data_IF_025970952957
#
_entry.id   IF_025970952957
#
_cell.length_a   1.000
_cell.length_b   1.000
_cell.length_c   1.000
_cell.angle_alpha   90.00
_cell.angle_beta   90.00
_cell.angle_gamma   90.00
#
_symmetry.space_group_name_H-M   'P 1'
#
loop_
_entity.id
_entity.type
_entity.pdbx_description
1 polymer ?
#
# COMPACT_ATOMS: atom_id res chain seq x y z
N UNK A 1 5.58 15.27 10.70
CA UNK A 1 7.15 15.77 10.09
C UNK A 1 7.59 15.25 8.53
N UNK A 2 7.92 16.49 7.80
CA UNK A 2 7.76 15.94 5.96
C UNK A 2 9.52 16.44 5.87
N UNK A 3 9.65 15.89 4.85
CA UNK A 3 11.20 16.21 3.97
C UNK A 3 10.92 17.70 3.16
N UNK A 4 11.99 18.46 2.76
CA UNK A 4 11.79 19.40 2.08
C UNK A 4 10.96 19.71 0.85
N UNK A 5 11.02 18.40 -0.13
CA UNK A 5 10.35 17.82 -1.26
C UNK A 5 9.18 17.45 -0.74
N UNK A 6 8.50 17.03 0.31
CA UNK A 6 7.10 16.76 0.23
C UNK A 6 6.92 15.19 0.05
N UNK A 7 7.81 14.79 -0.66
CA UNK A 7 7.41 13.35 -0.55
C UNK A 7 7.68 11.93 0.38
N UNK A 8 8.19 12.61 1.89
CA UNK A 8 7.91 11.16 2.78
C UNK A 8 8.03 12.01 4.11
N UNK A 9 7.45 10.98 5.16
CA UNK A 9 7.24 12.00 6.57
C UNK A 9 7.60 10.52 7.71
N UNK A 10 7.34 11.12 8.78
CA UNK A 10 5.99 10.03 9.85
C UNK A 10 5.33 11.17 10.37
N UNK A 11 4.16 10.45 10.60
CA UNK A 11 2.78 10.94 11.48
C UNK A 11 3.09 9.97 13.04
N UNK A 12 3.07 11.17 13.79
CA UNK A 12 3.51 10.61 14.85
C UNK A 12 2.05 10.80 16.07
N UNK A 13 1.20 10.44 15.90
CA UNK A 13 0.29 10.07 16.88
C UNK A 13 0.54 9.73 18.41
N UNK A 14 -0.70 9.83 19.58
CA UNK A 14 -0.27 9.62 20.63
C UNK A 14 0.08 7.83 20.70
N UNK A 15 -0.25 6.85 20.09
CA UNK A 15 -0.20 5.87 20.30
C UNK A 15 0.03 5.12 19.17
N UNK A 16 0.30 5.88 18.24
CA UNK A 16 0.92 5.05 16.95
C UNK A 16 1.92 6.38 15.90
N UNK A 17 2.80 5.37 15.57
CA UNK A 17 4.20 6.04 14.19
C UNK A 17 3.60 5.49 12.77
N UNK A 18 3.63 6.20 11.45
CA UNK A 18 3.89 5.97 10.49
C UNK A 18 4.78 6.59 9.89
N UNK A 19 5.58 5.52 9.03
CA UNK A 19 5.96 6.35 7.59
C UNK A 19 5.85 6.33 6.29
N UNK A 20 5.52 7.39 5.58
CA UNK A 20 4.41 7.55 4.51
C UNK A 20 5.76 7.80 3.44
N UNK A 21 5.17 7.26 2.59
CA UNK A 21 5.98 8.14 1.04
C UNK A 21 5.18 8.08 -0.20
N UNK A 22 5.58 8.71 -0.99
CA UNK A 22 4.76 8.83 -2.82
C UNK A 22 6.09 8.56 -3.61
N UNK A 23 7.21 9.07 -3.04
CA UNK A 23 8.40 8.54 -3.69
C UNK A 23 8.82 6.88 -3.06
N UNK A 24 8.00 6.13 -3.72
CA UNK A 24 8.65 4.73 -3.34
C UNK A 24 9.88 4.18 -4.36
N UNK A 25 11.10 4.12 -3.61
CA UNK A 25 11.82 3.21 -4.99
C UNK A 25 11.89 1.42 -4.40
N UNK A 26 11.93 1.17 -3.30
CA UNK A 26 12.25 -0.36 -3.25
C UNK A 26 12.02 -0.46 -1.72
N UNK A 27 12.06 -1.69 -1.27
CA UNK A 27 10.98 -2.11 0.01
C UNK A 27 12.18 -2.04 0.90
N UNK A 28 13.70 -2.31 0.35
CA UNK A 28 14.96 -2.06 1.44
C UNK A 28 14.74 -0.44 2.49
N UNK A 29 15.20 0.41 1.03
CA UNK A 29 14.82 1.95 1.81
C UNK A 29 13.87 2.21 2.42
N UNK A 30 12.24 2.16 2.02
CA UNK A 30 11.41 2.03 2.81
C UNK A 30 11.33 1.55 3.69
N UNK A 31 11.45 0.41 4.24
CA UNK A 31 11.30 -0.31 5.71
C UNK A 31 12.53 0.47 6.51
N UNK A 32 13.62 0.49 5.87
CA UNK A 32 14.61 0.77 6.54
C UNK A 32 13.91 2.65 7.31
N UNK A 33 13.70 2.94 6.25
CA UNK A 33 13.29 4.35 6.78
C UNK A 33 12.20 4.49 8.01
N UNK A 34 11.44 3.52 8.01
CA UNK A 34 10.40 3.24 8.99
C UNK A 34 10.93 2.37 10.22
N UNK A 35 12.35 1.62 10.28
CA UNK A 35 12.48 0.91 11.35
C UNK A 35 13.27 2.01 12.09
N UNK A 36 14.35 2.76 11.42
CA UNK A 36 14.70 4.19 11.96
C UNK A 36 14.01 5.06 12.49
N UNK A 37 12.57 5.14 11.97
CA UNK A 37 11.46 6.46 13.19
C UNK A 37 11.04 5.35 14.33
N UNK A 38 10.69 4.21 13.88
CA UNK A 38 10.31 3.38 14.97
C UNK A 38 11.51 3.40 16.42
N UNK A 39 12.54 3.29 15.77
CA UNK A 39 13.66 2.73 16.87
C UNK A 39 13.97 4.21 17.92
N UNK A 40 13.58 5.37 17.52
CA UNK A 40 13.63 6.62 18.31
C UNK A 40 12.36 6.69 19.38
N UNK A 41 11.23 6.20 18.78
CA UNK A 41 9.73 5.86 19.82
C UNK A 41 10.23 4.68 20.59
N UNK A 42 10.82 4.23 20.36
CA UNK A 42 11.32 2.70 21.59
C UNK A 42 12.33 3.29 22.22
N UNK A 43 13.18 4.13 21.58
CA UNK A 43 14.29 4.86 22.88
C UNK A 43 13.96 5.20 23.76
N UNK A 44 12.93 6.76 23.21
CA UNK A 44 12.28 7.67 24.35
C UNK A 44 10.92 7.81 24.80
N UNK A 45 10.05 6.80 24.04
CA UNK A 45 8.75 6.63 24.83
C UNK A 45 8.69 5.41 25.53
N UNK A 46 9.25 4.87 24.98
CA UNK A 46 9.38 3.40 25.58
C UNK A 46 8.02 2.95 26.45
N UNK A 47 7.57 2.38 24.69
CA UNK A 47 5.98 1.57 25.37
C UNK A 47 6.16 0.20 25.56
N UNK A 48 5.58 -0.75 26.20
CA UNK A 48 5.32 -1.94 27.09
C UNK A 48 5.22 -2.64 26.26
N UNK A 49 4.48 -2.52 25.04
CA UNK A 49 4.06 -3.56 24.21
C UNK A 49 3.84 -2.77 22.62
N UNK A 50 3.38 -3.48 21.27
CA UNK A 50 3.18 -2.68 20.24
C UNK A 50 1.82 -3.73 20.46
N UNK A 51 0.81 -2.91 19.85
CA UNK A 51 -0.60 -3.61 19.37
C UNK A 51 -0.93 -4.25 17.87
N UNK A 52 -0.47 -3.27 16.87
CA UNK A 52 -0.75 -3.33 15.73
C UNK A 52 0.46 -3.16 14.70
N UNK A 53 1.01 -4.05 13.92
CA UNK A 53 2.08 -3.82 12.77
C UNK A 53 1.34 -3.59 11.01
N UNK A 54 1.40 -2.85 10.28
CA UNK A 54 1.04 -2.83 8.71
C UNK A 54 1.62 -2.67 7.93
N UNK A 55 1.15 -2.52 6.82
CA UNK A 55 1.87 -2.10 5.45
C UNK A 55 1.10 -1.66 4.46
N UNK A 56 0.80 -0.97 3.32
CA UNK A 56 -0.19 -0.37 2.81
C UNK A 56 0.53 0.30 1.44
N UNK A 57 0.17 -0.06 0.31
CA UNK A 57 1.26 0.18 -0.56
C UNK A 57 -0.49 0.50 -1.83
N UNK A 58 -0.19 1.69 -2.37
CA UNK A 58 -0.88 2.15 -3.79
C UNK A 58 0.07 1.97 -4.93
N UNK A 59 -1.24 0.86 -6.31
CA UNK A 59 0.32 0.47 -7.19
C UNK A 59 -1.04 1.59 -7.89
N UNK A 60 -0.83 2.23 -9.38
CA UNK A 60 -1.53 3.15 -10.00
C UNK A 60 -1.53 2.44 -11.46
N UNK A 61 -2.59 1.74 -11.98
CA UNK A 61 -3.10 1.29 -12.89
C UNK A 61 -3.58 2.03 -13.92
N UNK A 62 -2.46 3.19 -15.15
CA UNK A 62 -2.88 3.83 -15.76
C UNK A 62 -2.56 3.92 -16.69
N UNK A 63 -3.71 3.09 -17.90
CA UNK A 63 -3.67 2.44 -19.38
C UNK A 63 -3.39 3.50 -20.53
N UNK A 64 -2.52 2.91 -21.38
CA UNK A 64 -2.62 4.21 -22.53
C UNK A 64 -3.67 4.29 -23.35
N UNK A 65 -3.70 4.97 -24.25
CA UNK A 65 -4.74 5.10 -24.90
C UNK A 65 -5.62 4.29 -25.91
N UNK A 66 -4.91 3.20 -26.46
CA UNK A 66 -5.41 2.09 -26.38
C UNK A 66 -5.45 0.25 -25.53
N UNK A 67 -5.78 0.77 -24.69
CA UNK A 67 -5.45 -0.35 -23.40
C UNK A 67 -6.02 0.30 -22.22
N UNK A 68 -6.49 -1.26 -21.96
CA UNK A 68 -8.07 -0.97 -20.98
C UNK A 68 -6.94 -1.65 -19.39
N UNK A 69 -8.28 -0.88 -18.64
CA UNK A 69 -7.89 -1.74 -17.40
C UNK A 69 -7.26 -3.15 -16.96
N UNK A 70 -8.29 -3.52 -17.93
CA UNK A 70 -8.80 -5.25 -18.04
C UNK A 70 -7.52 -6.04 -18.35
N UNK A 71 -6.60 -5.23 -19.55
CA UNK A 71 -4.99 -5.85 -19.89
C UNK A 71 -4.47 -5.88 -18.87
N UNK A 72 -4.64 -5.03 -17.76
CA UNK A 72 -3.24 -5.08 -16.57
C UNK A 72 -3.81 -5.62 -15.71
N UNK A 73 -5.08 -6.38 -15.23
CA UNK A 73 -5.50 -6.84 -14.16
C UNK A 73 -5.70 -8.37 -14.71
N UNK A 74 -5.95 -9.71 -13.50
CA UNK A 74 -6.51 -10.49 -13.64
C UNK A 74 -8.46 -10.66 -13.79
N UNK A 75 -8.18 -11.88 -14.70
CA UNK A 75 -10.01 -11.84 -14.82
C UNK A 75 -10.64 -12.04 -13.85
N UNK A 76 -10.22 -11.87 -12.94
CA UNK A 76 -10.86 -12.48 -11.46
C UNK A 76 -11.20 -10.87 -10.65
N UNK A 77 -10.44 -9.69 -11.36
CA UNK A 77 -11.15 -8.59 -11.02
C UNK A 77 -11.13 -7.30 -11.63
N UNK A 78 -11.76 -8.29 -12.80
CA UNK A 78 -12.51 -7.46 -14.32
C UNK A 78 -13.79 -6.69 -13.61
N UNK A 79 -14.31 -7.24 -12.56
CA UNK A 79 -15.90 -6.96 -12.03
C UNK A 79 -17.26 -7.49 -12.97
N UNK A 80 -17.90 -6.81 -12.99
CA UNK A 80 -19.33 -7.23 -13.60
C UNK A 80 -19.28 -6.08 -14.83
N UNK A 81 -19.23 -6.62 -15.96
CA UNK A 81 -20.05 -5.64 -16.54
C UNK A 81 -21.71 -5.73 -17.17
N UNK A 82 -22.03 -4.54 -16.75
CA UNK A 82 -23.47 -4.44 -17.16
C UNK A 82 -23.71 -4.16 -18.55
N UNK A 83 -23.06 -3.56 -19.28
CA UNK A 83 -23.06 -3.11 -21.03
C UNK A 83 -23.36 -1.26 -21.01
N UNK A 84 -23.20 -0.82 -19.58
CA UNK A 84 -23.67 0.61 -19.30
C UNK A 84 -22.00 1.35 -19.26
N UNK A 85 -21.73 2.35 -19.32
CA UNK A 85 -20.85 3.34 -19.02
C UNK A 85 -20.08 3.51 -17.25
N UNK A 86 -18.92 2.74 -17.36
CA UNK A 86 -18.66 2.70 -16.04
C UNK A 86 -18.15 4.30 -15.37
N UNK A 87 -18.55 4.38 -13.54
CA UNK A 87 -18.11 5.83 -13.50
C UNK A 87 -17.00 5.20 -12.54
N UNK A 88 -17.41 4.20 -11.92
CA UNK A 88 -16.20 3.74 -10.51
C UNK A 88 -17.14 2.81 -10.06
N UNK A 89 -15.92 1.99 -9.45
CA UNK A 89 -16.32 0.88 -8.99
C UNK A 89 -15.42 0.57 -7.37
N UNK A 90 -15.12 -0.37 -6.61
CA UNK A 90 -14.95 -0.71 -5.43
C UNK A 90 -14.97 -2.06 -5.66
N UNK A 91 -13.67 -3.08 -5.66
CA UNK A 91 -13.49 -4.46 -5.14
C UNK A 91 -13.03 -4.56 -3.85
N UNK A 92 -13.08 -5.12 -2.79
CA UNK A 92 -12.50 -5.40 -1.27
C UNK A 92 -12.54 -6.97 -1.45
N UNK A 93 -11.59 -7.31 -0.84
CA UNK A 93 -11.49 -8.67 -0.53
C UNK A 93 -10.23 -9.17 1.11
N UNK A 94 -10.80 -9.38 1.59
CA UNK A 94 -9.98 -9.30 3.18
C UNK A 94 -9.62 -11.12 3.57
N UNK A 95 -8.16 -11.38 3.70
CA UNK A 95 -7.80 -12.66 3.51
C UNK A 95 -7.30 -12.53 4.78
N UNK A 96 -7.14 -13.67 5.16
CA UNK A 96 -6.19 -14.29 6.51
C UNK A 96 -5.02 -14.83 6.03
N UNK A 97 -3.66 -14.30 6.35
CA UNK A 97 -2.32 -14.76 6.17
C UNK A 97 -1.47 -15.27 7.14
N UNK A 98 -0.57 -16.58 6.67
CA UNK A 98 0.13 -16.62 7.67
C UNK A 98 1.73 -16.09 7.11
N UNK A 99 1.56 -14.99 8.57
CA UNK A 99 3.32 -14.32 8.86
C UNK A 99 3.96 -14.95 9.95
N UNK A 100 4.73 -14.18 10.46
CA UNK A 100 6.19 -14.57 11.33
C UNK A 100 7.00 -13.44 11.36
N UNK A 101 7.85 -13.25 12.69
CA UNK A 101 7.72 -13.91 14.12
C UNK A 101 6.77 -13.55 15.30
N UNK A 102 6.49 -12.46 15.26
CA UNK A 102 5.66 -12.24 16.50
C UNK A 102 4.14 -12.61 16.87
N UNK A 103 3.28 -12.43 15.06
CA UNK A 103 2.08 -13.17 15.13
C UNK A 103 1.50 -13.43 14.16
N UNK A 104 1.43 -14.75 14.20
CA UNK A 104 1.51 -15.83 12.98
C UNK A 104 -0.13 -15.83 11.80
N UNK A 105 -0.93 -14.89 12.37
CA UNK A 105 -2.28 -14.66 11.49
C UNK A 105 -2.00 -12.90 11.13
N UNK A 106 -1.69 -12.71 10.26
CA UNK A 106 -1.82 -11.80 9.70
C UNK A 106 -3.43 -11.41 8.66
N UNK A 107 -3.85 -10.04 8.38
CA UNK A 107 -4.98 -9.78 7.64
C UNK A 107 -4.29 -9.07 6.48
N UNK A 108 -4.87 -9.32 5.51
CA UNK A 108 -4.12 -8.82 3.70
C UNK A 108 -5.81 -8.37 3.64
N UNK A 109 -5.94 -7.03 3.39
CA UNK A 109 -7.17 -6.67 2.45
C UNK A 109 -6.43 -5.66 1.19
N UNK A 110 -7.36 -6.60 0.32
CA UNK A 110 -7.18 -6.16 -1.03
C UNK A 110 -8.42 -5.32 -1.48
N UNK A 111 -7.93 -4.26 -2.37
CA UNK A 111 -8.82 -3.44 -2.98
C UNK A 111 -8.10 -2.88 -4.51
N UNK A 112 -9.51 -2.92 -4.76
CA UNK A 112 -9.49 -2.35 -6.69
C UNK A 112 -10.54 -1.39 -7.00
N UNK A 113 -9.70 -0.16 -6.61
CA UNK A 113 -10.51 0.87 -7.33
C UNK A 113 -10.58 1.32 -8.74
N UNK A 114 -11.94 1.49 -9.28
CA UNK A 114 -11.90 1.85 -10.78
C UNK A 114 -12.42 3.18 -10.87
N UNK A 115 -12.02 4.38 -11.36
CA UNK A 115 -12.70 5.37 -11.77
C UNK A 115 -12.51 5.80 -12.88
N UNK A 116 -13.14 6.82 -13.50
CA UNK A 116 -13.03 7.54 -14.15
C UNK A 116 -12.61 9.17 -13.86
N UNK A 117 -11.66 9.51 -13.75
CA UNK A 117 -10.85 11.10 -13.26
C UNK A 117 -9.48 11.18 -13.69
N UNK A 118 -9.01 11.74 -12.74
CA UNK A 118 -7.33 11.94 -12.81
C UNK A 118 -7.35 11.23 -11.70
N UNK A 119 -6.00 10.39 -11.77
CA UNK A 119 -5.68 9.90 -10.93
C UNK A 119 -5.22 10.89 -9.29
N UNK A 120 -5.39 9.77 -8.27
CA UNK A 120 -5.48 10.75 -6.96
C UNK A 120 -5.19 9.53 -6.17
N UNK A 121 -5.14 10.15 -4.61
CA UNK A 121 -5.56 9.11 -3.86
C UNK A 121 -7.30 8.27 -3.43
N UNK A 122 -6.74 7.20 -2.59
CA UNK A 122 -8.16 6.84 -2.38
C UNK A 122 -8.93 7.57 -1.83
N UNK A 123 -10.58 7.95 -1.72
CA UNK A 123 -11.22 8.82 -0.79
C UNK A 123 -10.96 8.47 0.99
N UNK A 124 -10.74 7.34 1.44
CA UNK A 124 -10.06 7.02 2.18
C UNK A 124 -9.32 7.65 2.90
N UNK A 125 -8.36 8.00 2.61
CA UNK A 125 -6.72 8.33 2.64
C UNK A 125 -6.36 9.81 2.27
N UNK A 126 -6.13 10.40 3.14
CA UNK A 126 -5.29 11.78 3.73
C UNK A 126 -4.23 11.18 3.72
N UNK A 127 -3.12 12.39 2.36
CA UNK A 127 -1.67 12.01 2.07
C UNK A 127 -0.69 12.89 3.29
N UNK A 128 -1.83 13.64 4.41
CA UNK A 128 -0.91 14.11 5.37
C UNK A 128 0.27 14.97 4.80
N UNK A 129 0.02 16.11 3.68
CA UNK A 129 0.86 16.98 3.43
C UNK A 129 1.85 16.40 2.51
N UNK A 130 2.02 15.14 1.94
CA UNK A 130 2.59 14.72 0.99
C UNK A 130 1.96 14.90 -0.45
N UNK A 131 3.39 15.10 -1.40
CA UNK A 131 2.44 15.46 -2.80
C UNK A 131 2.48 14.70 -3.56
N UNK A 132 1.95 13.77 -4.38
CA UNK A 132 2.22 13.10 -5.14
C UNK A 132 3.18 13.17 -6.24
N UNK A 133 4.28 12.45 -7.10
CA UNK A 133 4.92 12.69 -7.90
C UNK A 133 4.54 13.03 -9.51
N UNK A 134 5.43 13.83 -10.02
CA UNK A 134 5.19 14.40 -11.48
C UNK A 134 4.03 13.37 -12.15
N UNK A 135 4.30 12.20 -12.05
CA UNK A 135 3.84 11.03 -13.05
C UNK A 135 2.47 10.50 -12.46
N UNK A 136 2.02 10.99 -11.49
CA UNK A 136 0.89 10.99 -10.82
C UNK A 136 0.12 12.14 -10.60
N UNK A 137 0.27 13.08 -11.29
CA UNK A 137 -0.13 14.51 -10.76
C UNK A 137 -0.90 15.30 -12.14
N UNK A 138 -1.95 15.85 -12.24
CA UNK A 138 -2.69 16.87 -13.49
C UNK A 138 -2.52 15.73 -14.34
N UNK A 139 -3.11 14.05 -14.28
CA UNK A 139 -3.13 13.09 -15.30
C UNK A 139 -4.42 13.57 -16.13
N UNK A 140 -4.28 13.29 -17.30
CA UNK A 140 -5.33 12.83 -18.26
C UNK A 140 -6.56 12.54 -17.61
N UNK A 141 -8.03 12.82 -17.81
CA UNK A 141 -9.20 12.23 -17.17
C UNK A 141 -9.36 10.88 -17.97
N UNK A 142 -9.60 9.96 -17.30
CA UNK A 142 -9.98 8.77 -17.93
C UNK A 142 -10.52 7.71 -16.91
N UNK A 143 -10.40 6.19 -17.40
CA UNK A 143 -10.47 5.10 -16.84
C UNK A 143 -9.34 4.86 -16.31
N UNK A 144 -9.03 4.32 -14.78
CA UNK A 144 -8.01 3.79 -14.79
C UNK A 144 -8.10 3.09 -13.05
N UNK A 145 -7.23 2.63 -12.37
CA UNK A 145 -7.59 1.56 -11.63
C UNK A 145 -6.08 2.12 -10.76
N UNK A 146 -6.41 1.85 -8.73
CA UNK A 146 -5.10 1.97 -8.07
C UNK A 146 -5.58 0.42 -7.11
N UNK A 147 -4.47 -0.62 -7.52
CA UNK A 147 -4.43 -1.47 -6.52
C UNK A 147 -4.08 -0.75 -5.11
N UNK A 148 -4.77 -1.30 -4.39
CA UNK A 148 -4.77 -1.02 -2.77
C UNK A 148 -4.26 -1.77 -2.24
N UNK A 149 -3.45 -2.32 -1.58
CA UNK A 149 -3.38 -3.77 -0.39
C UNK A 149 -2.39 -3.28 0.87
N UNK A 150 -3.53 -3.62 1.84
CA UNK A 150 -3.20 -3.04 2.84
C UNK A 150 -3.55 -4.12 4.08
N UNK A 151 -1.86 -4.76 4.71
CA UNK A 151 -1.64 -5.99 5.39
C UNK A 151 -1.09 -5.55 6.94
N UNK A 152 -1.46 -6.04 7.31
CA UNK A 152 -1.25 -6.26 9.08
C UNK A 152 -1.87 -7.15 9.78
N UNK A 153 -1.00 -7.61 11.34
CA UNK A 153 -1.24 -8.11 12.28
C UNK A 153 -1.36 -7.11 13.48
N UNK A 154 -2.08 -7.56 14.48
CA UNK A 154 -2.86 -7.35 15.60
C UNK A 154 -2.61 -8.45 16.54
N UNK A 155 -2.41 -7.98 18.12
CA UNK A 155 -2.28 -8.84 18.64
C UNK A 155 -0.85 -7.92 20.26
N UNK A 156 -0.83 -8.66 20.91
CA UNK A 156 0.35 -8.41 22.44
C UNK A 156 1.80 -8.59 21.46
N UNK A 157 2.22 -7.35 20.77
CA UNK A 157 3.57 -8.05 21.05
C UNK A 157 4.54 -7.46 21.70
N UNK A 158 6.36 -8.11 21.48
CA UNK A 158 7.17 -7.37 21.96
C UNK A 158 7.73 -6.03 21.33
N UNK A 159 8.68 -5.35 22.32
CA UNK A 159 8.96 -4.46 21.41
C UNK A 159 10.54 -4.54 20.71
N UNK A 160 10.37 -5.84 20.64
CA UNK A 160 11.94 -6.29 20.26
C UNK A 160 12.17 -5.65 18.58
N UNK A 161 13.09 -4.97 18.15
CA UNK A 161 12.99 -4.11 17.07
C UNK A 161 13.67 -4.84 15.81
N UNK A 162 14.46 -5.95 16.70
CA UNK A 162 14.72 -7.22 15.22
C UNK A 162 13.47 -8.16 14.98
N UNK A 163 12.75 -8.52 16.13
CA UNK A 163 11.85 -9.07 15.47
C UNK A 163 10.56 -8.22 14.90
N UNK A 164 10.56 -7.02 15.08
CA UNK A 164 9.40 -6.07 14.31
C UNK A 164 9.73 -6.00 13.11
N UNK A 165 11.05 -5.69 12.59
CA UNK A 165 11.61 -6.00 11.28
C UNK A 165 11.15 -7.19 10.40
N UNK A 166 11.41 -8.49 10.98
CA UNK A 166 10.87 -9.32 10.63
C UNK A 166 9.56 -9.60 10.26
N UNK A 167 8.94 -9.06 11.69
CA UNK A 167 7.31 -9.35 11.07
C UNK A 167 6.75 -8.75 9.68
N UNK A 168 7.78 -7.27 9.82
CA UNK A 168 7.60 -6.41 8.95
C UNK A 168 7.93 -6.45 7.52
N UNK A 169 9.05 -7.60 6.88
CA UNK A 169 9.60 -8.29 6.24
C UNK A 169 8.48 -9.49 5.27
N UNK A 170 8.08 -10.54 6.69
CA UNK A 170 6.95 -11.52 6.04
C UNK A 170 6.05 -10.84 6.26
N UNK A 171 5.63 -9.59 6.05
CA UNK A 171 3.95 -9.13 5.81
C UNK A 171 4.24 -8.49 4.68
N UNK A 172 5.41 -7.97 4.00
CA UNK A 172 5.64 -7.50 2.62
C UNK A 172 5.99 -8.20 1.38
N UNK A 173 6.83 -9.85 2.28
CA UNK A 173 6.49 -10.75 1.22
C UNK A 173 4.86 -11.26 0.57
N UNK A 174 3.83 -11.16 1.61
CA UNK A 174 2.74 -11.63 0.95
C UNK A 174 2.18 -10.39 0.60
N UNK A 175 2.69 -9.06 0.87
CA UNK A 175 1.83 -8.38 -0.43
C UNK A 175 2.51 -8.10 -1.38
N UNK A 176 3.69 -8.64 -1.94
CA UNK A 176 4.35 -9.00 -3.00
C UNK A 176 3.49 -10.07 -3.98
N UNK A 177 3.65 -10.84 -3.32
CA UNK A 177 2.47 -12.76 -3.60
C UNK A 177 1.14 -11.81 -4.39
N UNK A 178 0.79 -10.97 -3.18
CA UNK A 178 -0.54 -10.74 -3.70
C UNK A 178 -1.06 -10.04 -5.05
N UNK A 179 0.12 -8.66 -5.15
CA UNK A 179 0.40 -8.12 -5.97
C UNK A 179 0.62 -8.83 -7.25
N UNK A 180 1.56 -9.91 -7.37
CA UNK A 180 1.53 -10.77 -8.37
C UNK A 180 0.52 -11.44 -8.72
N UNK A 181 -0.26 -11.69 -7.91
CA UNK A 181 -1.53 -12.35 -8.19
C UNK A 181 -2.49 -11.48 -8.82
N UNK A 182 -2.46 -10.42 -8.60
CA UNK A 182 -3.16 -9.55 -9.05
C UNK A 182 -3.59 -8.71 -10.58
N UNK A 183 -2.20 -8.62 -10.78
CA UNK A 183 -1.43 -8.52 -11.90
C UNK A 183 -1.79 -9.29 -12.97
N UNK A 184 -1.82 -8.98 -14.73
CA UNK A 184 -1.80 -9.76 -16.19
C UNK A 184 0.42 -9.82 -16.35
N UNK A 185 0.20 -11.00 -16.92
CA UNK A 185 1.62 -10.83 -17.83
C UNK A 185 1.69 -9.49 -18.57
N UNK A 186 0.52 -9.76 -19.10
CA UNK A 186 0.84 -7.52 -20.28
C UNK A 186 1.47 -6.93 -18.88
N UNK A 187 1.05 -6.37 -18.16
CA UNK A 187 1.39 -5.78 -16.89
C UNK A 187 2.23 -5.85 -16.87
N UNK A 188 3.22 -7.24 -16.15
CA UNK A 188 4.24 -7.50 -15.95
C UNK A 188 5.11 -7.31 -16.80
N UNK A 189 5.20 -7.57 -18.54
CA UNK A 189 5.85 -7.57 -19.54
C UNK A 189 5.92 -5.29 -19.20
N UNK A 190 4.99 -5.16 -19.60
CA UNK A 190 5.28 -3.72 -19.70
C UNK A 190 5.71 -2.76 -18.88
N UNK A 191 5.69 -3.48 -17.04
CA UNK A 191 6.74 -2.61 -16.20
C UNK A 191 7.58 -2.84 -15.78
N UNK A 192 8.36 -4.15 -16.58
CA UNK A 192 9.95 -4.55 -16.19
C UNK A 192 10.74 -4.45 -17.51
#
# INVERSE_FOLDING_TARGET
MIDADRRSGFVLGNDFITFHTTYYDNHVSFISSLILGLSKVLEFAKPSLLSRIGLRYLDAVFPEKSETIEQYLVKELHGVDFGWTPIQSIQESVYQTCVEPLIPNGFMVSRIHKMNGQLGFPPDMIPNGLLPLPRFSNTEHRMHAIIDTDHYVEGNMSTDLQLIEKQILSLHSKVKEAFEGMVSDFARTKWH
#
